data_IF_729737439111
#
_entry.id   IF_729737439111
#
_cell.length_a   1.000
_cell.length_b   1.000
_cell.length_c   1.000
_cell.angle_alpha   90.00
_cell.angle_beta   90.00
_cell.angle_gamma   90.00
#
_symmetry.space_group_name_H-M   'P 1'
#
loop_
_entity.id
_entity.type
_entity.pdbx_description
1 polymer ?
#
# COMPACT_ATOMS: atom_id res chain seq x y z
N UNK A 1 19.67 34.41 -46.68
CA UNK A 1 19.40 33.23 -46.59
C UNK A 1 19.10 32.57 -45.33
N UNK A 2 18.39 33.14 -44.47
CA UNK A 2 18.91 32.32 -42.91
C UNK A 2 17.76 32.03 -42.24
N UNK A 3 17.23 30.81 -42.19
CA UNK A 3 16.23 29.37 -42.58
C UNK A 3 15.55 29.93 -40.80
N UNK A 4 14.79 29.70 -39.96
CA UNK A 4 13.90 29.58 -39.37
C UNK A 4 14.47 28.04 -38.79
N UNK A 5 14.45 27.50 -37.89
CA UNK A 5 14.22 26.18 -37.06
C UNK A 5 14.31 26.87 -35.53
N UNK A 6 12.89 26.96 -35.02
CA UNK A 6 12.28 27.28 -33.70
C UNK A 6 11.78 25.41 -33.36
N UNK A 7 12.79 24.67 -32.30
CA UNK A 7 12.59 23.83 -32.16
C UNK A 7 11.42 23.82 -31.04
N UNK A 8 10.08 23.39 -31.23
CA UNK A 8 9.22 23.40 -30.41
C UNK A 8 9.67 22.24 -29.23
N UNK A 9 9.73 22.38 -28.25
CA UNK A 9 10.18 21.71 -27.12
C UNK A 9 8.35 21.55 -26.39
N UNK A 10 7.93 19.88 -27.13
CA UNK A 10 6.51 20.02 -26.68
C UNK A 10 6.91 19.27 -25.51
N UNK A 11 7.02 19.65 -24.45
CA UNK A 11 6.49 19.20 -22.81
C UNK A 11 5.80 18.18 -23.00
N UNK A 12 5.60 17.30 -22.84
CA UNK A 12 4.86 16.12 -22.41
C UNK A 12 4.98 16.25 -20.92
N UNK A 13 3.97 17.22 -20.22
CA UNK A 13 3.51 16.86 -19.00
C UNK A 13 2.77 15.45 -18.87
N UNK A 14 3.81 14.40 -18.47
CA UNK A 14 2.75 13.62 -17.83
C UNK A 14 1.75 13.75 -16.89
N UNK A 15 0.72 14.20 -16.85
CA UNK A 15 -0.70 14.08 -16.00
C UNK A 15 -0.56 13.05 -15.41
N UNK A 16 0.67 13.01 -14.15
CA UNK A 16 0.36 12.33 -12.78
C UNK A 16 -1.25 11.94 -12.52
N UNK A 17 -1.89 10.98 -13.19
CA UNK A 17 -3.13 10.47 -12.54
C UNK A 17 -2.51 10.43 -10.83
N UNK A 18 -3.19 11.46 -10.11
CA UNK A 18 -2.73 11.43 -8.57
C UNK A 18 -4.01 10.53 -8.24
N UNK A 19 -3.13 8.98 -7.95
CA UNK A 19 -3.69 7.68 -7.32
C UNK A 19 -4.57 8.13 -6.01
N UNK A 20 -5.94 7.50 -6.10
CA UNK A 20 -6.45 7.78 -4.43
C UNK A 20 -5.54 7.11 -3.47
N UNK A 21 -5.42 7.92 -2.28
CA UNK A 21 -4.80 6.89 -1.25
C UNK A 21 -5.39 6.42 0.27
N UNK A 22 -7.24 7.09 -0.24
CA UNK A 22 -8.39 6.49 0.55
C UNK A 22 -9.54 5.69 -0.19
N UNK A 23 -10.56 4.94 0.71
CA UNK A 23 -11.80 4.75 -0.06
C UNK A 23 -12.68 4.81 0.80
N UNK A 24 -13.74 5.75 0.90
CA UNK A 24 -14.92 5.59 1.56
C UNK A 24 -15.97 4.55 1.03
N UNK A 25 -16.15 3.13 1.80
CA UNK A 25 -16.99 2.19 1.95
C UNK A 25 -18.12 2.56 2.17
N UNK A 26 -19.50 2.41 1.32
CA UNK A 26 -20.86 3.03 2.30
C UNK A 26 -21.75 1.98 1.62
N UNK A 27 -22.64 1.40 2.65
CA UNK A 27 -23.97 0.34 2.54
C UNK A 27 -24.98 0.86 2.86
N UNK A 28 -26.24 1.09 2.11
CA UNK A 28 -27.24 1.45 2.29
C UNK A 28 -27.90 0.38 3.24
N UNK A 29 -28.57 0.07 4.30
CA UNK A 29 -29.03 -0.78 5.20
C UNK A 29 -30.71 -0.45 5.01
N UNK A 30 -30.97 0.23 4.86
CA UNK A 30 -32.73 0.40 4.75
C UNK A 30 -32.99 1.81 4.02
N UNK A 31 -34.51 2.08 3.36
CA UNK A 31 -34.48 2.70 2.78
C UNK A 31 -36.21 3.45 2.72
N UNK A 32 -36.91 3.79 3.26
CA UNK A 32 -38.81 3.89 2.93
C UNK A 32 -38.74 5.07 2.07
N UNK A 33 -39.49 5.15 1.33
CA UNK A 33 -40.03 5.96 0.23
C UNK A 33 -41.53 6.51 0.71
N UNK A 34 -40.97 7.58 1.53
CA UNK A 34 -42.58 7.95 2.22
C UNK A 34 -42.68 9.20 1.50
N UNK A 35 -42.47 9.45 0.38
CA UNK A 35 -42.19 10.95 0.39
C UNK A 35 -42.98 11.05 -1.66
N UNK A 36 -42.82 9.68 -2.42
CA UNK A 36 -43.21 9.74 -3.76
C UNK A 36 -43.80 8.61 -3.81
N UNK A 37 -45.20 9.00 -4.68
CA UNK A 37 -46.37 8.19 -5.25
C UNK A 37 -45.90 6.92 -5.82
N UNK A 38 -44.42 7.34 -6.94
CA UNK A 38 -43.65 6.67 -7.58
C UNK A 38 -43.33 5.18 -7.85
N UNK A 39 -43.49 4.70 -6.32
CA UNK A 39 -43.01 3.07 -6.03
C UNK A 39 -44.15 2.72 -4.80
N UNK A 40 -45.28 3.68 -5.25
CA UNK A 40 -46.72 3.13 -4.70
C UNK A 40 -47.74 2.41 -4.90
N UNK A 41 -47.48 2.40 -6.46
CA UNK A 41 -48.12 2.17 -7.38
C UNK A 41 -47.82 1.07 -8.34
N UNK A 42 -46.49 0.16 -8.00
CA UNK A 42 -45.62 -0.82 -8.41
C UNK A 42 -45.22 -1.61 -7.24
N UNK A 43 -45.44 -3.13 -7.53
CA UNK A 43 -44.62 -3.73 -6.68
C UNK A 43 -43.65 -4.40 -7.11
N UNK A 44 -43.17 -3.92 -8.18
CA UNK A 44 -41.79 -4.36 -8.99
C UNK A 44 -40.82 -3.10 -9.11
N UNK A 45 -41.25 -2.02 -8.42
CA UNK A 45 -40.25 -0.80 -7.93
C UNK A 45 -38.71 -1.34 -7.60
N UNK A 46 -38.03 -0.86 -8.49
CA UNK A 46 -36.47 -0.89 -8.68
C UNK A 46 -35.68 0.16 -8.29
N UNK A 47 -34.99 0.59 -7.18
CA UNK A 47 -34.20 1.76 -6.73
C UNK A 47 -32.94 1.81 -7.01
N UNK A 48 -31.68 2.59 -7.28
CA UNK A 48 -30.72 2.57 -7.47
C UNK A 48 -29.94 3.80 -6.75
N UNK A 49 -29.10 3.97 -5.83
CA UNK A 49 -27.90 4.88 -5.43
C UNK A 49 -27.06 5.94 -5.96
N UNK A 50 -27.30 6.84 -6.17
CA UNK A 50 -26.23 7.46 -6.60
C UNK A 50 -25.29 8.34 -5.53
N UNK A 51 -24.06 8.14 -5.17
CA UNK A 51 -23.40 8.69 -3.71
C UNK A 51 -22.17 9.53 -4.37
N UNK A 52 -22.01 10.73 -4.16
CA UNK A 52 -20.66 11.76 -4.26
C UNK A 52 -20.23 12.14 -2.76
N UNK A 53 -19.33 12.40 -2.77
CA UNK A 53 -18.34 13.18 -1.58
C UNK A 53 -18.22 14.89 -2.17
N UNK A 54 -18.95 16.07 -1.22
CA UNK A 54 -18.81 17.00 -1.34
C UNK A 54 -17.33 17.81 -0.16
N UNK A 55 -17.25 18.43 -0.41
CA UNK A 55 -15.76 19.01 0.10
C UNK A 55 -15.52 20.30 0.70
N UNK A 56 -16.67 21.15 -0.36
CA UNK A 56 -17.27 22.76 -0.15
C UNK A 56 -17.55 22.92 0.79
N UNK A 57 -17.63 24.02 1.38
CA UNK A 57 -17.95 24.58 2.42
C UNK A 57 -18.98 25.67 1.97
N UNK A 58 -19.26 25.98 0.59
CA UNK A 58 -20.04 26.81 -0.24
C UNK A 58 -21.35 26.36 -0.41
N UNK A 59 -22.38 26.82 0.25
CA UNK A 59 -23.70 26.30 0.32
C UNK A 59 -24.22 26.78 -1.35
N UNK A 60 -23.85 27.13 -1.97
CA UNK A 60 -24.42 28.17 -3.47
C UNK A 60 -24.19 26.86 -4.49
N UNK A 61 -23.50 25.65 -4.46
CA UNK A 61 -23.25 25.09 -5.49
C UNK A 61 -23.43 23.83 -5.74
N UNK A 62 -24.49 23.23 -4.39
CA UNK A 62 -25.28 21.73 -4.22
C UNK A 62 -25.69 21.25 -5.67
N UNK A 63 -25.89 22.29 -6.68
CA UNK A 63 -26.35 21.14 -7.65
C UNK A 63 -25.33 20.78 -8.89
N UNK A 64 -24.00 21.04 -8.64
CA UNK A 64 -23.28 21.11 -9.45
C UNK A 64 -21.47 20.42 -8.88
N UNK A 65 -21.83 20.14 -7.80
CA UNK A 65 -20.68 19.30 -6.73
C UNK A 65 -20.14 18.23 -7.36
N UNK A 66 -20.81 17.45 -8.18
CA UNK A 66 -20.72 15.92 -8.24
C UNK A 66 -20.32 15.71 -9.39
N UNK A 67 -19.08 16.53 -9.89
CA UNK A 67 -18.41 15.98 -11.54
C UNK A 67 -17.20 14.70 -11.30
N UNK A 68 -16.74 14.40 -10.27
CA UNK A 68 -15.26 14.07 -10.52
C UNK A 68 -15.32 12.35 -9.52
N UNK A 69 -15.73 12.13 -7.76
CA UNK A 69 -16.04 11.48 -7.41
C UNK A 69 -17.54 10.69 -7.13
N UNK A 70 -17.76 9.99 -8.07
CA UNK A 70 -19.40 9.09 -8.09
C UNK A 70 -19.13 7.92 -8.01
N UNK A 71 -19.81 7.83 -7.08
CA UNK A 71 -20.16 5.97 -7.25
C UNK A 71 -21.53 5.17 -7.31
N UNK A 72 -22.28 4.43 -8.30
CA UNK A 72 -23.04 3.80 -8.53
C UNK A 72 -23.40 2.51 -7.96
N UNK A 73 -24.33 2.42 -7.70
CA UNK A 73 -24.67 0.89 -7.28
C UNK A 73 -25.70 0.40 -8.36
N UNK A 74 -25.64 -1.09 -8.29
CA UNK A 74 -26.43 -1.54 -9.03
C UNK A 74 -28.20 -1.29 -8.81
N UNK A 75 -29.22 -1.65 -9.49
CA UNK A 75 -30.35 -1.47 -8.94
C UNK A 75 -30.59 -2.51 -7.70
N UNK A 76 -31.58 -2.06 -6.79
CA UNK A 76 -31.92 -2.88 -5.65
C UNK A 76 -33.65 -3.00 -6.01
N UNK A 77 -34.40 -3.83 -5.24
CA UNK A 77 -35.61 -3.66 -5.03
C UNK A 77 -36.14 -2.90 -3.66
N UNK A 78 -37.25 -2.06 -4.15
CA UNK A 78 -37.80 -1.42 -3.00
C UNK A 78 -37.79 -1.63 -1.59
N UNK A 79 -38.21 -3.11 -1.46
CA UNK A 79 -38.41 -3.30 -0.35
C UNK A 79 -37.40 -3.79 0.93
N UNK A 80 -37.24 -2.47 2.08
CA UNK A 80 -36.60 -2.77 2.95
C UNK A 80 -35.55 -3.78 3.16
N UNK A 81 -36.02 -4.91 3.08
CA UNK A 81 -35.08 -6.03 3.33
C UNK A 81 -34.63 -6.91 1.83
N UNK A 82 -34.38 -6.44 0.72
CA UNK A 82 -33.84 -6.67 -0.10
C UNK A 82 -32.46 -5.62 -0.60
N UNK A 83 -32.36 -4.33 0.19
CA UNK A 83 -31.22 -3.85 -0.02
C UNK A 83 -29.92 -3.95 0.85
N UNK A 84 -30.08 -5.04 0.88
CA UNK A 84 -28.61 -5.73 1.56
C UNK A 84 -27.95 -6.36 0.24
N UNK A 85 -26.84 -5.71 -0.03
CA UNK A 85 -25.67 -6.45 -0.24
C UNK A 85 -24.81 -5.65 -1.54
N UNK A 86 -25.03 -3.95 -1.91
CA UNK A 86 -23.91 -3.65 -2.49
C UNK A 86 -23.43 -2.79 -1.55
N UNK A 87 -21.59 -2.91 -1.86
CA UNK A 87 -20.91 -1.31 -1.23
C UNK A 87 -20.35 -1.33 -1.86
N UNK A 88 -21.04 0.16 -1.74
CA UNK A 88 -20.30 1.38 -2.89
C UNK A 88 -18.61 2.00 -2.63
N UNK A 89 -17.68 1.73 -3.12
CA UNK A 89 -16.29 2.19 -2.69
C UNK A 89 -16.10 3.31 -3.73
N UNK A 90 -16.01 4.41 -3.00
CA UNK A 90 -15.27 5.90 -3.67
C UNK A 90 -13.91 5.93 -3.19
N UNK A 91 -13.11 6.01 -4.57
CA UNK A 91 -12.25 6.56 -4.16
C UNK A 91 -11.86 7.77 -3.73
N UNK A 92 -10.74 8.35 -2.96
CA UNK A 92 -10.44 9.76 -3.16
C UNK A 92 -9.31 10.76 -2.42
N UNK A 93 -9.03 11.59 -2.64
CA UNK A 93 -7.48 11.95 -2.08
C UNK A 93 -7.98 12.33 -0.51
N UNK A 94 -7.72 11.95 0.17
CA UNK A 94 -8.31 12.42 1.62
C UNK A 94 -7.19 13.79 1.89
N UNK A 95 -7.83 14.53 2.10
CA UNK A 95 -7.08 16.07 2.44
C UNK A 95 -7.50 16.30 3.90
N UNK A 96 -6.95 17.04 4.68
CA UNK A 96 -6.99 17.26 6.23
C UNK A 96 -8.12 17.67 6.54
N UNK A 97 -8.85 17.77 6.31
CA UNK A 97 -10.28 18.16 6.63
C UNK A 97 -11.32 16.93 7.01
N UNK A 98 -10.66 16.69 7.87
CA UNK A 98 -11.40 15.32 8.92
C UNK A 98 -12.61 14.93 8.80
N UNK A 99 -13.55 15.89 7.89
CA UNK A 99 -15.21 16.17 7.63
C UNK A 99 -15.43 16.11 6.29
N UNK A 100 -16.37 15.54 5.88
CA UNK A 100 -17.13 15.71 4.18
C UNK A 100 -18.69 15.73 4.62
N UNK A 101 -18.94 15.72 3.65
CA UNK A 101 -20.79 15.84 3.00
C UNK A 101 -20.48 14.51 2.10
N UNK A 102 -21.57 13.64 2.53
CA UNK A 102 -21.67 12.77 1.58
C UNK A 102 -23.32 13.19 0.99
N UNK A 103 -23.06 12.70 -0.36
CA UNK A 103 -24.99 13.30 -1.01
C UNK A 103 -25.14 12.00 -1.27
N UNK A 104 -26.04 10.98 -1.10
CA UNK A 104 -26.45 9.87 -1.10
C UNK A 104 -28.07 10.15 -2.36
N UNK A 105 -28.61 10.20 -3.51
CA UNK A 105 -29.40 10.05 -4.45
C UNK A 105 -30.04 8.64 -4.39
N UNK A 106 -31.20 8.87 -4.20
CA UNK A 106 -32.20 7.29 -4.44
C UNK A 106 -32.69 7.75 -5.99
N UNK A 107 -33.12 6.82 -6.86
CA UNK A 107 -33.66 7.06 -8.23
C UNK A 107 -34.47 5.60 -8.35
N UNK A 108 -35.32 6.05 -9.41
CA UNK A 108 -36.31 4.94 -9.58
C UNK A 108 -35.42 4.19 -11.14
N UNK A 109 -35.92 2.71 -11.23
CA UNK A 109 -36.13 2.14 -12.13
C UNK A 109 -36.85 1.51 -13.02
N UNK A 110 -37.20 2.45 -14.35
CA UNK A 110 -38.32 2.57 -14.67
C UNK A 110 -38.31 1.47 -16.23
N UNK A 111 -38.76 0.73 -16.39
CA UNK A 111 -38.83 0.09 -17.39
C UNK A 111 -40.19 -0.49 -18.25
N UNK A 112 -40.88 0.85 -18.77
CA UNK A 112 -41.97 1.02 -19.64
C UNK A 112 -41.42 0.62 -21.04
N UNK A 113 -42.21 -0.40 -21.85
CA UNK A 113 -41.78 -0.66 -23.17
C UNK A 113 -42.06 0.03 -24.21
N UNK A 114 -42.54 1.47 -24.14
CA UNK A 114 -42.74 1.92 -25.52
C UNK A 114 -42.55 3.65 -25.12
N UNK A 115 -41.70 4.02 -23.98
CA UNK A 115 -41.34 5.60 -24.15
C UNK A 115 -39.90 5.36 -23.65
N UNK A 116 -38.64 6.49 -23.86
CA UNK A 116 -38.28 7.05 -22.87
C UNK A 116 -38.33 7.58 -22.14
N UNK A 117 -38.75 7.64 -20.33
CA UNK A 117 -39.03 7.83 -19.30
C UNK A 117 -37.99 7.99 -18.81
N UNK A 118 -37.44 9.53 -18.09
CA UNK A 118 -35.86 9.55 -17.68
C UNK A 118 -36.51 9.12 -16.10
N UNK A 119 -35.19 8.03 -15.51
CA UNK A 119 -35.11 8.17 -14.26
C UNK A 119 -35.28 8.87 -13.31
N UNK A 120 -35.95 9.34 -12.15
CA UNK A 120 -36.49 10.30 -11.68
C UNK A 120 -35.61 10.29 -10.02
N UNK A 121 -35.34 11.10 -9.26
CA UNK A 121 -34.79 11.64 -8.05
C UNK A 121 -36.07 11.16 -7.37
N UNK A 122 -35.56 10.60 -6.36
CA UNK A 122 -37.33 9.74 -5.68
C UNK A 122 -36.77 10.28 -3.98
N UNK A 123 -35.36 10.61 -3.95
CA UNK A 123 -34.91 10.75 -2.43
C UNK A 123 -33.48 11.58 -2.79
N UNK A 124 -33.17 12.63 -1.72
CA UNK A 124 -31.83 13.32 -1.41
C UNK A 124 -31.30 13.29 0.13
N UNK A 125 -30.10 12.52 0.42
CA UNK A 125 -30.21 12.65 1.71
C UNK A 125 -28.57 13.47 1.98
N UNK A 126 -28.32 14.85 1.93
CA UNK A 126 -26.70 15.14 2.29
C UNK A 126 -26.67 14.80 3.81
N UNK A 127 -25.02 13.87 4.42
CA UNK A 127 -25.25 13.70 5.48
C UNK A 127 -23.82 14.01 5.80
N UNK A 128 -23.21 14.76 6.88
CA UNK A 128 -22.10 15.15 7.27
C UNK A 128 -21.58 14.19 7.77
N UNK A 129 -20.37 13.77 7.78
CA UNK A 129 -19.57 12.58 7.96
C UNK A 129 -18.27 12.54 8.35
N UNK A 130 -17.64 12.02 8.92
CA UNK A 130 -16.20 11.94 9.85
C UNK A 130 -15.48 11.31 8.61
N UNK A 131 -14.38 12.05 8.23
CA UNK A 131 -13.63 11.25 7.24
C UNK A 131 -12.34 10.24 8.01
N UNK A 132 -12.31 10.14 9.43
CA UNK A 132 -11.52 9.35 10.00
C UNK A 132 -11.25 8.07 9.54
N UNK A 133 -10.42 7.45 9.47
CA UNK A 133 -10.06 6.05 8.77
C UNK A 133 -10.27 5.35 9.85
N UNK A 134 -10.82 3.82 9.55
CA UNK A 134 -11.55 2.77 11.01
C UNK A 134 -12.04 1.53 10.33
N UNK A 135 -11.73 1.14 10.33
CA UNK A 135 -12.21 -0.80 9.98
C UNK A 135 -13.46 -0.89 10.93
N UNK A 136 -13.62 0.08 11.53
CA UNK A 136 -15.03 0.03 12.17
C UNK A 136 -16.59 0.81 11.35
N UNK A 137 -17.32 0.11 11.26
CA UNK A 137 -18.73 0.83 10.36
C UNK A 137 -19.18 1.97 11.55
N UNK A 138 -19.65 3.70 10.73
CA UNK A 138 -19.93 4.40 11.37
C UNK A 138 -21.32 4.19 11.13
N UNK A 139 -22.43 4.52 11.83
CA UNK A 139 -23.54 5.23 11.09
C UNK A 139 -24.17 6.24 10.22
N UNK A 140 -24.92 6.52 9.75
CA UNK A 140 -25.45 7.74 9.21
C UNK A 140 -26.90 7.36 8.90
N UNK A 141 -28.08 8.51 9.53
CA UNK A 141 -29.49 7.85 9.98
C UNK A 141 -30.04 9.20 9.51
N UNK A 142 -31.00 9.02 8.76
CA UNK A 142 -32.22 10.27 8.17
C UNK A 142 -33.14 10.03 8.26
N UNK A 143 -34.44 10.48 8.65
CA UNK A 143 -35.79 9.95 8.49
C UNK A 143 -35.91 8.61 7.57
N UNK A 144 -35.70 8.98 6.45
CA UNK A 144 -36.18 7.81 5.32
C UNK A 144 -34.81 6.70 4.99
N UNK A 145 -33.50 7.39 5.37
CA UNK A 145 -32.40 6.48 4.87
C UNK A 145 -31.45 6.33 6.40
N UNK A 146 -31.14 5.14 5.98
CA UNK A 146 -30.43 4.65 6.99
C UNK A 146 -28.63 3.94 5.85
N UNK A 147 -28.04 4.08 6.23
CA UNK A 147 -26.27 3.81 5.80
C UNK A 147 -25.65 3.42 6.81
N UNK A 148 -24.39 2.39 6.55
CA UNK A 148 -23.35 1.82 6.99
C UNK A 148 -22.09 2.56 6.40
N UNK A 149 -20.90 3.64 7.18
CA UNK A 149 -19.91 3.73 5.86
C UNK A 149 -18.90 3.58 7.03
N UNK A 150 -17.67 3.46 5.65
CA UNK A 150 -16.25 3.88 6.72
C UNK A 150 -15.06 3.99 5.62
N UNK A 151 -13.97 4.75 6.39
CA UNK A 151 -13.34 5.34 5.35
C UNK A 151 -11.74 4.42 5.69
N UNK A 152 -11.32 3.34 5.00
CA UNK A 152 -10.22 2.87 4.73
C UNK A 152 -9.31 3.49 4.03
N UNK A 153 -8.20 2.60 3.99
CA UNK A 153 -7.00 2.96 3.22
C UNK A 153 -6.68 2.54 1.90
N UNK A 154 -6.47 3.48 0.80
CA UNK A 154 -6.10 2.58 -0.98
C UNK A 154 -5.05 0.93 -0.36
N UNK A 155 -5.21 0.32 -1.23
CA UNK A 155 -4.12 -1.24 -1.41
C UNK A 155 -2.86 -0.09 -1.54
N UNK A 156 -2.12 -1.07 -0.32
CA UNK A 156 -0.79 -0.52 0.43
C UNK A 156 -0.45 0.13 0.77
N UNK A 157 -1.54 1.08 0.90
CA UNK A 157 -1.88 2.20 1.79
C UNK A 157 -2.25 2.17 3.41
N UNK A 158 -1.45 2.83 4.43
CA UNK A 158 -1.64 2.71 5.77
C UNK A 158 -1.54 4.08 6.75
N UNK A 159 -1.99 3.87 8.11
CA UNK A 159 -1.67 5.29 8.97
C UNK A 159 -2.64 6.06 8.80
N UNK A 160 -3.11 6.36 9.62
CA UNK A 160 -4.11 7.55 9.98
C UNK A 160 -4.53 8.58 8.93
N UNK A 161 -4.26 8.80 7.71
CA UNK A 161 -4.14 9.94 6.81
C UNK A 161 -3.99 8.92 5.47
N UNK A 162 -3.38 7.55 5.56
CA UNK A 162 -3.18 6.56 4.41
C UNK A 162 -1.92 7.61 4.01
N UNK A 163 -1.04 7.82 4.15
CA UNK A 163 0.56 8.49 3.67
C UNK A 163 1.37 7.08 3.42
N UNK A 164 1.55 6.39 4.05
CA UNK A 164 2.11 5.66 4.36
C UNK A 164 2.26 4.47 2.93
N UNK A 165 2.94 4.14 2.20
CA UNK A 165 2.89 3.36 1.28
C UNK A 165 3.77 1.82 1.86
N UNK A 166 3.41 0.70 1.87
CA UNK A 166 3.73 -0.40 1.84
C UNK A 166 3.91 -1.35 0.87
N UNK A 167 4.13 -2.42 0.14
CA UNK A 167 3.64 -3.40 -0.38
C UNK A 167 4.89 -4.59 -0.01
N UNK A 168 4.26 -5.38 0.23
CA UNK A 168 5.53 -6.42 0.70
C UNK A 168 6.55 -6.95 -0.53
N UNK A 169 7.58 -7.75 -0.25
CA UNK A 169 8.65 -7.58 -1.54
C UNK A 169 9.40 -9.20 -0.39
N UNK A 170 9.58 -9.85 -1.44
CA UNK A 170 11.04 -10.85 -1.22
C UNK A 170 11.01 -11.19 -3.16
N UNK A 171 12.31 -9.80 -3.25
CA UNK A 171 12.67 -10.32 -4.66
C UNK A 171 14.46 -9.15 -4.31
N UNK A 172 15.10 -9.18 -5.22
CA UNK A 172 15.89 -8.06 -5.16
C UNK A 172 15.95 -7.07 -4.69
N UNK A 173 15.12 -6.46 -4.79
CA UNK A 173 14.46 -4.73 -3.54
C UNK A 173 14.42 -4.97 -2.76
N UNK A 174 14.21 -6.19 -2.13
CA UNK A 174 13.89 -6.36 -0.91
C UNK A 174 13.04 -7.62 0.06
N UNK A 175 13.70 -7.60 0.96
CA UNK A 175 12.82 -9.06 1.79
C UNK A 175 12.06 -9.06 3.01
N UNK A 176 10.80 -8.57 2.53
CA UNK A 176 10.01 -7.75 3.90
C UNK A 176 8.35 -8.08 3.50
N UNK A 177 7.61 -7.72 5.09
CA UNK A 177 6.00 -7.96 5.06
C UNK A 177 5.66 -6.72 5.58
N UNK A 178 4.69 -6.01 5.36
CA UNK A 178 4.04 -5.11 6.09
C UNK A 178 3.39 -5.08 7.29
N UNK A 179 3.61 -4.44 8.54
CA UNK A 179 2.41 -4.29 9.19
C UNK A 179 1.35 -3.78 9.30
N UNK A 180 -0.10 -3.26 10.48
CA UNK A 180 -0.96 -2.71 10.00
C UNK A 180 -0.70 -1.21 10.36
N UNK A 181 0.65 -0.50 10.30
CA UNK A 181 1.12 0.92 10.52
C UNK A 181 1.81 1.18 8.69
N UNK A 182 1.71 -0.09 8.40
CA UNK A 182 2.72 0.15 7.05
C UNK A 182 4.18 -0.10 7.42
N UNK A 183 5.04 -0.36 8.05
CA UNK A 183 6.19 -0.17 8.39
C UNK A 183 6.95 -2.02 7.72
N UNK A 184 7.89 -1.68 7.65
CA UNK A 184 8.65 -3.14 7.10
C UNK A 184 9.01 -3.64 7.79
N UNK A 185 8.77 -5.23 7.86
CA UNK A 185 9.09 -6.06 8.90
C UNK A 185 10.18 -6.98 7.94
N UNK A 186 11.24 -7.06 7.74
CA UNK A 186 12.36 -7.42 7.13
C UNK A 186 11.87 -9.24 7.47
N UNK A 187 12.30 -10.21 6.79
CA UNK A 187 11.97 -11.74 6.35
C UNK A 187 13.19 -11.96 7.20
N UNK A 188 13.20 -13.23 7.79
CA UNK A 188 14.27 -13.97 8.90
C UNK A 188 15.60 -13.85 8.02
N UNK A 189 16.78 -13.20 8.67
CA UNK A 189 18.45 -13.16 7.94
C UNK A 189 17.82 -12.29 7.08
N UNK A 190 17.38 -10.97 7.32
CA UNK A 190 17.29 -9.80 6.61
C UNK A 190 17.21 -8.74 7.55
N UNK A 191 17.68 -7.33 7.13
CA UNK A 191 17.83 -6.60 7.73
C UNK A 191 18.51 -4.83 7.00
N UNK A 192 18.50 -3.94 7.77
CA UNK A 192 18.76 -2.55 6.96
C UNK A 192 17.21 -2.18 6.40
N UNK A 193 17.23 -0.65 6.07
CA UNK A 193 16.14 0.02 6.15
C UNK A 193 15.24 -0.45 4.91
N UNK A 194 15.36 -0.61 3.84
CA UNK A 194 14.96 -2.04 2.83
C UNK A 194 14.83 -3.03 3.08
N UNK A 195 15.29 -3.97 3.90
CA UNK A 195 15.71 -5.63 4.17
C UNK A 195 16.14 -6.05 3.09
N UNK A 196 16.93 -5.22 3.09
CA UNK A 196 18.23 -5.47 1.67
C UNK A 196 19.27 -6.65 1.41
N UNK A 197 19.68 -6.29 3.14
CA UNK A 197 21.24 -6.66 3.79
C UNK A 197 20.98 -7.91 4.35
N UNK A 198 21.60 -8.83 4.09
CA UNK A 198 21.56 -9.94 4.78
C UNK A 198 22.24 -10.54 5.76
N UNK A 199 21.76 -11.00 6.93
CA UNK A 199 22.67 -11.03 7.79
C UNK A 199 23.79 -12.28 8.08
N UNK A 200 24.38 -11.92 8.02
CA UNK A 200 25.72 -12.86 8.36
C UNK A 200 25.62 -14.10 8.64
N UNK A 201 26.52 -15.12 9.11
CA UNK A 201 26.81 -16.43 10.01
C UNK A 201 26.90 -15.60 11.31
N UNK A 202 26.48 -16.59 12.38
CA UNK A 202 26.65 -15.21 13.67
C UNK A 202 27.81 -15.74 14.38
N UNK A 203 28.46 -14.39 14.19
CA UNK A 203 30.39 -14.70 14.71
C UNK A 203 31.36 -14.56 13.68
N UNK A 204 30.55 -14.21 11.89
CA UNK A 204 31.18 -13.90 11.27
C UNK A 204 32.02 -12.52 11.96
N UNK A 205 33.30 -12.53 11.09
CA UNK A 205 33.81 -11.29 10.93
C UNK A 205 33.17 -10.14 10.68
N UNK A 206 33.47 -9.11 11.36
CA UNK A 206 33.07 -7.83 10.69
C UNK A 206 34.12 -7.14 10.52
N UNK A 207 35.37 -7.83 10.37
CA UNK A 207 36.72 -6.97 9.34
C UNK A 207 36.78 -8.08 8.21
N UNK A 208 36.78 -9.37 8.82
CA UNK A 208 37.48 -10.35 7.59
C UNK A 208 36.59 -10.90 6.97
N UNK A 209 35.03 -10.67 7.25
CA UNK A 209 34.04 -11.46 6.65
C UNK A 209 32.73 -10.93 5.65
N UNK A 210 31.86 -11.48 4.69
CA UNK A 210 30.93 -11.06 4.02
C UNK A 210 29.66 -11.85 3.75
N UNK A 211 28.84 -11.64 3.27
CA UNK A 211 27.69 -12.38 2.98
C UNK A 211 26.69 -11.87 2.02
N UNK A 212 26.48 -12.81 0.69
CA UNK A 212 25.89 -12.80 -0.21
C UNK A 212 24.53 -12.99 0.57
N UNK A 213 24.13 -13.82 0.69
CA UNK A 213 22.70 -14.91 1.26
C UNK A 213 22.38 -14.92 3.11
N UNK A 214 21.71 -14.80 3.51
CA UNK A 214 21.91 -14.56 5.28
C UNK A 214 22.30 -16.26 5.49
N UNK A 215 22.96 -16.38 6.63
CA UNK A 215 23.40 -17.23 7.45
C UNK A 215 25.18 -18.01 6.77
N UNK A 216 25.40 -17.25 5.60
CA UNK A 216 26.96 -17.22 5.13
C UNK A 216 27.85 -16.67 6.03
N UNK A 217 29.36 -16.88 5.99
CA UNK A 217 30.71 -16.06 6.59
C UNK A 217 31.56 -16.56 4.62
N UNK A 218 31.54 -14.98 4.00
CA UNK A 218 32.77 -15.10 2.76
C UNK A 218 34.12 -14.48 3.59
N UNK A 219 35.11 -15.50 3.41
CA UNK A 219 35.83 -14.50 3.87
C UNK A 219 36.69 -14.04 2.93
N UNK A 220 37.80 -12.52 3.28
CA UNK A 220 38.13 -11.82 2.53
C UNK A 220 39.41 -12.73 2.23
N UNK A 221 40.53 -12.30 0.89
CA UNK A 221 41.19 -12.72 0.74
C UNK A 221 42.89 -12.74 1.71
N UNK A 222 43.12 -13.67 1.88
CA UNK A 222 43.79 -13.94 2.84
C UNK A 222 43.56 -14.36 4.88
N UNK A 223 42.13 -14.68 4.45
CA UNK A 223 41.54 -15.15 5.57
C UNK A 223 40.72 -16.32 5.16
N UNK A 224 40.68 -17.12 6.73
CA UNK A 224 39.54 -18.58 6.43
C UNK A 224 39.00 -18.94 7.84
N UNK A 225 38.27 -19.81 7.84
CA UNK A 225 37.97 -20.31 8.99
C UNK A 225 36.42 -20.37 8.88
N UNK A 226 35.36 -21.08 9.56
CA UNK A 226 34.43 -21.00 9.31
C UNK A 226 33.72 -19.21 9.80
N UNK A 227 34.12 -18.26 10.99
CA UNK A 227 33.97 -17.38 11.00
C UNK A 227 35.22 -15.97 10.04
N UNK A 228 36.02 -16.55 9.61
CA UNK A 228 36.61 -15.65 8.85
C UNK A 228 37.72 -14.91 9.62
N UNK A 229 37.94 -15.19 11.07
CA UNK A 229 38.78 -14.87 12.11
C UNK A 229 40.11 -15.15 11.84
N UNK A 230 40.28 -16.65 11.16
CA UNK A 230 41.82 -16.90 10.96
C UNK A 230 42.71 -16.68 9.99
N UNK A 231 44.11 -16.12 9.96
CA UNK A 231 44.81 -15.70 8.79
C UNK A 231 45.27 -16.95 8.11
N UNK A 232 45.45 -16.84 6.67
CA UNK A 232 45.94 -17.47 5.79
C UNK A 232 47.50 -17.77 5.91
N UNK A 233 47.82 -18.87 5.78
CA UNK A 233 49.37 -18.82 6.52
C UNK A 233 50.18 -18.26 4.86
N UNK A 234 51.36 -18.28 4.93
CA UNK A 234 52.29 -17.96 3.44
C UNK A 234 52.40 -19.49 2.86
N UNK A 235 51.92 -19.83 1.53
CA UNK A 235 51.65 -21.05 0.63
C UNK A 235 53.11 -21.62 1.17
N UNK A 236 53.04 -22.90 1.66
CA UNK A 236 53.82 -23.85 1.51
C UNK A 236 54.17 -23.85 3.23
N UNK A 237 53.99 -23.17 3.57
CA UNK A 237 54.28 -23.11 5.46
C UNK A 237 53.69 -24.48 5.81
N UNK A 238 54.87 -25.34 6.72
CA UNK A 238 54.97 -26.64 6.87
C UNK A 238 54.42 -26.31 8.19
N UNK A 239 55.32 -25.78 9.06
CA UNK A 239 55.67 -26.03 10.58
C UNK A 239 55.46 -24.58 11.43
N UNK A 240 54.36 -24.06 10.76
CA UNK A 240 54.08 -22.41 11.19
C UNK A 240 52.93 -21.90 11.44
N UNK A 241 52.75 -21.06 12.12
CA UNK A 241 51.67 -20.24 12.16
C UNK A 241 51.54 -18.67 11.73
N UNK A 242 50.29 -17.90 11.81
CA UNK A 242 50.52 -16.22 11.25
C UNK A 242 49.72 -15.56 12.02
N UNK A 243 49.86 -14.03 12.47
CA UNK A 243 48.98 -13.36 13.16
C UNK A 243 48.30 -12.16 12.32
N UNK A 244 49.18 -12.54 10.49
CA UNK A 244 48.38 -11.47 9.69
C UNK A 244 48.49 -12.37 8.52
N UNK A 245 47.54 -12.07 7.25
CA UNK A 245 47.57 -12.99 6.09
C UNK A 245 49.21 -12.93 5.34
N UNK A 246 49.41 -14.39 5.03
CA UNK A 246 50.50 -14.70 4.20
C UNK A 246 52.01 -14.57 5.46
N UNK A 247 51.53 -15.11 6.46
CA UNK A 247 53.26 -14.94 7.21
C UNK A 247 53.18 -16.24 7.55
N UNK A 248 54.60 -17.29 7.72
CA UNK A 248 54.82 -17.98 8.06
C UNK A 248 56.18 -17.93 9.44
N UNK A 249 55.06 -18.03 10.47
CA UNK A 249 55.77 -17.37 11.89
C UNK A 249 56.63 -18.83 12.35
N UNK A 250 57.53 -19.75 12.48
CA UNK A 250 57.89 -21.07 12.66
C UNK A 250 57.68 -21.34 14.11
N UNK A 251 56.97 -22.42 14.72
CA UNK A 251 56.83 -22.82 15.45
C UNK A 251 58.14 -23.17 16.10
N UNK A 252 58.64 -23.68 17.41
CA UNK A 252 59.63 -23.46 18.12
C UNK A 252 60.28 -25.43 17.78
N UNK A 253 61.23 -25.20 16.84
CA UNK A 253 62.30 -26.15 16.71
C UNK A 253 62.74 -26.15 15.16
N UNK A 254 61.81 -25.37 14.09
CA UNK A 254 61.63 -25.50 12.61
C UNK A 254 61.77 -24.23 12.36
N UNK A 255 62.98 -23.83 11.10
CA UNK A 255 63.34 -22.47 10.78
C UNK A 255 63.20 -23.08 9.03
N UNK A 256 63.61 -21.79 8.44
CA UNK A 256 63.34 -21.37 6.94
C UNK A 256 62.31 -20.52 7.24
N UNK A 257 61.67 -19.62 5.45
CA UNK A 257 61.06 -19.10 5.10
C UNK A 257 59.58 -19.51 5.33
N UNK A 258 59.74 -21.52 5.39
CA UNK A 258 58.56 -22.57 4.80
C UNK A 258 58.30 -22.85 6.70
N UNK A 259 59.75 -22.95 7.30
CA UNK A 259 59.32 -23.60 8.58
C UNK A 259 59.55 -25.00 8.01
N UNK A 260 59.93 -25.38 7.16
CA UNK A 260 60.39 -26.72 6.46
C UNK A 260 61.68 -27.36 7.17
N UNK A 261 62.41 -26.78 7.56
CA UNK A 261 63.85 -27.05 8.47
C UNK A 261 64.15 -27.82 10.28
N UNK A 262 63.90 -28.86 9.94
CA UNK A 262 64.46 -29.21 11.48
C UNK A 262 66.10 -28.51 11.96
N UNK A 263 65.65 -27.84 13.02
CA UNK A 263 66.80 -27.05 14.13
C UNK A 263 67.08 -27.76 15.29
N UNK A 264 66.83 -29.05 15.62
CA UNK A 264 66.95 -30.01 17.06
C UNK A 264 67.40 -31.31 16.22
N UNK A 265 67.99 -31.30 15.00
CA UNK A 265 68.76 -32.13 14.11
C UNK A 265 70.28 -32.28 14.69
#
# INVERSE_FOLDING_TARGET
MAQLLSTCFLVLISVQLVKPFAVLELKVNSFTNTSSSVCEQSKDCQVFFNVCLNYTQDVTSYRQACSSDTGLTGPFSSDPSSITTAQIHLPFNLKRLGTATVIIKAWNVESSNNQPTENLEIGHFPTKIDLTTSQKWSVGEQSELRFFYRVVCYEFYYGDDCSVFCRSLDDYFGHFTCDDAGNRNCLPGWQGEYCTEPICLSGCSEEHGSCGVPGECKCQFGWQGPLCEECLPYPGCQHGTCKHPWQCMCEKGWGGLLCNKDLNV
#
